data_IF_195695914260
#
_entry.id   IF_195695914260
#
_cell.length_a   1.000
_cell.length_b   1.000
_cell.length_c   1.000
_cell.angle_alpha   90.00
_cell.angle_beta   90.00
_cell.angle_gamma   90.00
#
_symmetry.space_group_name_H-M   'P 1'
#
loop_
_entity.id
_entity.type
_entity.pdbx_description
1 polymer ?
#
# COMPACT_ATOMS: atom_id res chain seq x y z
N UNK A 1 -55.85 -2.32 4.45
CA UNK A 1 -54.86 -3.30 5.66
C UNK A 1 -54.58 -4.65 4.24
N UNK A 2 -53.27 -5.19 4.04
CA UNK A 2 -53.21 -5.90 2.95
C UNK A 2 -51.89 -6.89 3.51
N UNK A 3 -51.85 -7.44 4.80
CA UNK A 3 -50.44 -8.41 5.43
C UNK A 3 -50.21 -9.18 4.36
N UNK A 4 -48.88 -8.94 3.18
CA UNK A 4 -48.15 -9.75 2.72
C UNK A 4 -47.28 -10.11 3.54
N UNK A 5 -47.22 -11.17 4.12
CA UNK A 5 -46.27 -12.15 4.59
C UNK A 5 -44.62 -12.11 3.96
N UNK A 6 -43.63 -11.52 4.56
CA UNK A 6 -42.25 -11.47 4.37
C UNK A 6 -41.77 -13.35 4.13
N UNK A 7 -41.02 -13.41 3.02
CA UNK A 7 -40.74 -14.98 2.61
C UNK A 7 -39.68 -15.56 3.75
N UNK A 8 -40.13 -16.92 3.68
CA UNK A 8 -39.93 -17.57 4.45
C UNK A 8 -38.43 -18.39 4.39
N UNK A 9 -37.59 -17.67 3.41
CA UNK A 9 -36.83 -18.37 3.02
C UNK A 9 -35.09 -18.65 4.22
N UNK A 10 -35.06 -17.89 5.58
CA UNK A 10 -34.20 -17.71 6.49
C UNK A 10 -33.74 -18.45 7.40
N UNK A 11 -34.69 -19.44 7.68
CA UNK A 11 -34.72 -19.69 9.25
C UNK A 11 -34.15 -21.50 9.11
N UNK A 12 -33.07 -21.59 9.23
CA UNK A 12 -32.22 -22.65 8.95
C UNK A 12 -31.01 -22.84 10.06
N UNK A 13 -31.00 -22.63 11.68
CA UNK A 13 -29.97 -22.61 12.57
C UNK A 13 -30.69 -21.92 13.71
N UNK A 14 -29.13 -22.21 14.50
CA UNK A 14 -29.26 -20.86 16.20
C UNK A 14 -29.12 -19.60 15.81
N UNK A 15 -30.05 -19.03 16.63
CA UNK A 15 -29.60 -17.37 16.64
C UNK A 15 -28.48 -17.01 16.92
N UNK A 16 -28.45 -15.60 16.15
CA UNK A 16 -26.94 -15.12 16.06
C UNK A 16 -27.14 -13.92 17.29
N UNK A 17 -26.50 -14.45 18.26
CA UNK A 17 -25.92 -13.70 19.26
C UNK A 17 -25.25 -11.58 19.28
N UNK A 18 -25.83 -11.13 19.97
CA UNK A 18 -25.71 -9.44 20.04
C UNK A 18 -24.19 -9.48 20.00
N UNK A 19 -23.71 -10.22 20.48
CA UNK A 19 -22.02 -10.28 20.56
C UNK A 19 -21.37 -10.43 19.39
N UNK A 20 -21.62 -11.21 18.58
CA UNK A 20 -21.27 -11.05 17.13
C UNK A 20 -21.68 -10.04 16.03
N UNK A 21 -23.09 -8.89 16.26
CA UNK A 21 -22.96 -7.94 15.73
C UNK A 21 -21.94 -6.91 15.91
N UNK A 22 -21.56 -6.04 14.53
CA UNK A 22 -20.72 -4.78 14.40
C UNK A 22 -21.49 -4.01 15.42
N UNK A 23 -20.49 -2.98 15.75
CA UNK A 23 -20.53 -2.03 16.80
C UNK A 23 -20.64 -0.81 16.12
N UNK A 24 -21.39 -0.09 16.12
CA UNK A 24 -22.10 1.40 15.38
C UNK A 24 -21.23 2.61 16.17
N UNK A 25 -20.95 3.89 15.57
CA UNK A 25 -20.31 4.92 16.84
C UNK A 25 -21.38 5.95 15.32
N UNK A 26 -21.70 6.70 15.95
CA UNK A 26 -22.04 8.47 15.80
C UNK A 26 -21.15 9.31 15.93
N UNK A 27 -20.36 10.33 15.52
CA UNK A 27 -19.34 11.19 15.51
C UNK A 27 -19.80 12.54 14.70
N UNK A 28 -19.71 13.70 15.37
CA UNK A 28 -19.50 14.72 14.39
C UNK A 28 -18.29 15.42 14.29
N UNK A 29 -17.99 15.80 13.28
CA UNK A 29 -16.85 16.34 12.70
C UNK A 29 -16.83 17.90 11.77
N UNK A 30 -17.46 19.10 12.78
CA UNK A 30 -17.17 20.04 12.00
C UNK A 30 -18.57 19.78 11.31
N UNK A 31 -18.71 19.98 10.08
CA UNK A 31 -20.13 20.07 9.20
C UNK A 31 -20.72 18.73 8.50
N UNK A 32 -19.58 17.78 9.34
CA UNK A 32 -20.41 16.50 8.64
C UNK A 32 -20.68 15.56 10.18
N UNK A 33 -21.80 14.87 9.90
CA UNK A 33 -21.95 13.85 10.63
C UNK A 33 -21.06 12.43 10.42
N UNK A 34 -20.48 11.76 10.87
CA UNK A 34 -20.11 10.45 10.35
C UNK A 34 -20.57 9.45 11.32
N UNK A 35 -20.76 8.26 10.70
CA UNK A 35 -21.74 6.91 11.37
C UNK A 35 -20.49 5.73 10.80
N UNK A 36 -19.92 5.47 11.97
CA UNK A 36 -18.60 4.45 11.79
C UNK A 36 -19.03 3.24 11.75
N UNK A 37 -19.32 2.31 10.86
CA UNK A 37 -19.89 0.54 11.64
C UNK A 37 -18.29 0.22 11.76
N UNK A 38 -18.04 -0.43 12.58
CA UNK A 38 -16.67 -1.11 13.32
C UNK A 38 -16.82 -2.90 13.21
N UNK A 39 -16.72 -3.52 12.17
CA UNK A 39 -16.77 -4.66 11.62
C UNK A 39 -15.19 -5.13 11.73
N UNK A 40 -15.45 -5.77 13.28
CA UNK A 40 -13.81 -6.46 13.70
C UNK A 40 -12.94 -7.64 12.49
N UNK A 41 -13.85 -8.55 11.98
CA UNK A 41 -13.31 -9.61 10.83
C UNK A 41 -12.28 -8.69 9.64
N UNK A 42 -12.92 -6.90 9.38
CA UNK A 42 -12.08 -6.53 8.72
C UNK A 42 -10.98 -5.66 8.83
N UNK A 43 -10.55 -5.79 10.11
CA UNK A 43 -9.52 -4.92 10.89
C UNK A 43 -7.91 -5.57 10.36
N UNK A 44 -7.23 -5.73 9.42
CA UNK A 44 -6.19 -6.11 8.45
C UNK A 44 -4.88 -5.71 9.46
N UNK A 45 -5.26 -4.60 9.86
CA UNK A 45 -3.60 -4.26 10.69
C UNK A 45 -4.10 -3.02 11.84
N UNK A 46 -3.35 -2.66 12.94
CA UNK A 46 -3.43 -1.17 13.78
C UNK A 46 -2.15 -0.82 13.23
N UNK A 47 -1.61 0.08 12.56
CA UNK A 47 -0.68 0.94 12.46
C UNK A 47 -0.62 2.18 13.37
N UNK A 48 0.41 1.95 14.72
CA UNK A 48 0.31 2.92 15.71
C UNK A 48 1.32 3.97 14.70
N UNK A 49 0.80 4.83 14.52
CA UNK A 49 1.25 6.71 14.19
C UNK A 49 1.96 7.30 15.17
N UNK A 50 3.34 7.69 15.42
CA UNK A 50 3.85 8.39 15.91
C UNK A 50 3.88 9.39 15.11
N UNK A 51 2.90 10.53 15.77
CA UNK A 51 3.36 11.98 15.46
C UNK A 51 3.68 12.93 16.28
N UNK A 52 5.40 12.95 15.83
CA UNK A 52 6.05 14.27 16.83
C UNK A 52 5.37 15.33 15.91
N UNK A 53 4.65 15.79 16.80
CA UNK A 53 4.38 17.55 17.08
C UNK A 53 6.13 18.34 17.10
N UNK A 54 6.36 18.61 15.86
CA UNK A 54 7.36 19.98 15.30
C UNK A 54 6.97 20.98 16.22
N UNK A 55 6.46 20.72 17.15
CA UNK A 55 5.98 22.83 17.63
C UNK A 55 6.29 22.66 19.24
N UNK A 56 6.02 21.06 19.62
CA UNK A 56 6.62 20.74 20.77
C UNK A 56 7.66 19.44 21.34
N UNK A 57 8.76 19.87 21.67
CA UNK A 57 9.69 19.28 21.99
C UNK A 57 8.88 18.40 23.20
N UNK A 58 8.56 17.13 23.40
CA UNK A 58 8.11 16.21 24.55
C UNK A 58 7.15 15.31 24.50
N UNK A 59 6.38 15.24 23.66
CA UNK A 59 4.89 13.98 23.81
C UNK A 59 4.82 13.86 22.46
N UNK A 60 4.96 12.30 22.43
CA UNK A 60 4.31 11.34 21.43
C UNK A 60 2.66 10.84 21.93
N UNK A 61 2.39 11.70 20.73
CA UNK A 61 0.78 11.46 21.27
C UNK A 61 0.50 9.91 20.12
N UNK A 62 0.14 8.73 20.78
CA UNK A 62 0.51 7.42 20.31
C UNK A 62 -1.03 7.82 19.76
N UNK A 63 -1.15 7.61 18.24
CA UNK A 63 -2.66 7.13 17.75
C UNK A 63 -2.68 5.81 17.40
N UNK A 64 -3.43 5.05 17.84
CA UNK A 64 -3.80 3.93 16.91
C UNK A 64 -4.76 3.58 15.88
N UNK A 65 -4.28 3.98 14.79
CA UNK A 65 -5.74 3.82 13.86
C UNK A 65 -5.55 2.23 13.23
N UNK A 66 -7.03 2.21 13.43
CA UNK A 66 -7.11 0.14 12.91
C UNK A 66 -6.98 0.62 11.49
N UNK A 67 -6.91 -0.19 10.41
CA UNK A 67 -7.35 -0.37 9.54
C UNK A 67 -7.68 -0.93 8.73
N UNK A 68 -9.02 -0.48 8.21
CA UNK A 68 -9.67 -1.71 7.45
C UNK A 68 -9.50 -2.36 6.13
N UNK A 69 -9.62 -3.90 6.53
CA UNK A 69 -9.39 -4.85 5.08
C UNK A 69 -10.44 -4.72 3.61
N UNK A 70 -9.81 -3.19 2.86
CA UNK A 70 -10.45 -3.39 1.85
C UNK A 70 -10.01 -4.58 0.84
N UNK A 71 -10.85 -4.84 0.01
CA UNK A 71 -10.18 -6.07 -0.89
C UNK A 71 -9.18 -5.49 -1.93
N UNK A 72 -7.98 -4.64 -1.82
CA UNK A 72 -7.25 -4.58 -2.20
C UNK A 72 -5.94 -4.59 -1.47
N UNK A 73 -5.34 -5.51 -1.58
CA UNK A 73 -4.23 -6.16 -0.84
C UNK A 73 -3.19 -5.40 -1.71
N UNK A 74 -2.80 -4.04 -0.69
CA UNK A 74 -1.47 -3.67 -0.69
C UNK A 74 -0.31 -3.56 0.20
N UNK A 75 0.72 -4.18 1.11
CA UNK A 75 1.00 -3.94 1.83
C UNK A 75 1.53 -2.73 1.73
N UNK A 76 1.65 -1.68 0.73
CA UNK A 76 2.35 -0.57 0.85
C UNK A 76 0.89 0.62 1.51
N UNK A 77 0.33 0.88 2.39
CA UNK A 77 0.38 1.47 3.24
C UNK A 77 -0.64 2.86 2.64
N UNK A 78 -1.54 2.36 2.21
CA UNK A 78 -2.64 3.87 2.25
C UNK A 78 -3.91 3.55 3.44
N UNK A 79 -3.42 4.72 4.22
CA UNK A 79 -4.31 4.60 5.23
C UNK A 79 -5.97 4.21 5.29
N UNK A 80 -6.25 3.13 5.01
CA UNK A 80 -7.23 2.55 5.22
C UNK A 80 -8.45 2.83 5.94
N UNK A 81 -9.80 3.99 4.90
CA UNK A 81 -10.50 4.84 5.51
C UNK A 81 -11.71 3.59 6.71
N UNK A 82 -11.72 4.08 8.17
CA UNK A 82 -12.65 3.35 8.74
C UNK A 82 -14.33 3.12 7.58
N UNK A 83 -14.89 2.27 7.51
CA UNK A 83 -16.13 2.22 7.36
C UNK A 83 -16.97 3.14 7.87
N UNK A 84 -17.58 3.63 7.08
CA UNK A 84 -18.38 5.23 7.30
C UNK A 84 -19.60 5.78 6.61
N UNK A 85 -20.13 6.12 6.75
CA UNK A 85 -21.43 6.70 6.54
C UNK A 85 -21.13 7.91 6.62
N UNK A 86 -21.54 9.06 5.96
CA UNK A 86 -21.74 10.82 6.45
C UNK A 86 -22.80 11.75 5.84
N UNK A 87 -22.80 12.00 6.23
CA UNK A 87 -24.59 13.25 6.54
C UNK A 87 -23.35 14.52 6.32
N UNK A 88 -24.12 15.63 5.65
CA UNK A 88 -23.52 17.16 5.95
C UNK A 88 -24.42 17.62 7.37
N UNK A 89 -24.79 18.10 8.28
CA UNK A 89 -24.66 18.51 9.63
C UNK A 89 -25.94 19.50 9.44
N UNK A 90 -26.12 20.12 8.10
CA UNK A 90 -27.51 20.73 7.82
C UNK A 90 -28.71 19.92 6.99
N UNK A 91 -28.62 18.52 7.04
CA UNK A 91 -29.52 17.61 6.52
C UNK A 91 -30.55 17.15 7.90
N UNK A 92 -29.40 17.15 9.12
CA UNK A 92 -29.93 16.25 10.00
C UNK A 92 -29.18 16.58 11.20
N UNK A 93 -29.60 16.72 12.77
CA UNK A 93 -28.71 16.64 13.76
C UNK A 93 -28.20 15.85 14.02
N UNK A 94 -27.03 15.71 14.91
CA UNK A 94 -26.35 14.80 15.47
C UNK A 94 -27.36 14.19 16.20
N UNK A 95 -28.18 14.52 17.27
CA UNK A 95 -29.04 13.99 18.20
C UNK A 95 -30.11 12.86 17.74
N UNK A 96 -30.87 13.58 16.26
CA UNK A 96 -31.78 12.79 15.41
C UNK A 96 -30.93 11.43 15.07
N UNK A 97 -29.62 11.86 14.44
CA UNK A 97 -28.88 10.91 13.35
C UNK A 97 -28.84 9.45 14.58
N UNK A 98 -28.20 10.20 15.70
CA UNK A 98 -27.86 8.84 16.81
C UNK A 98 -29.37 7.86 17.46
N UNK A 99 -30.17 8.47 17.34
CA UNK A 99 -31.51 7.88 18.14
C UNK A 99 -31.95 7.11 17.06
N UNK A 100 -32.06 7.92 15.65
CA UNK A 100 -32.20 6.68 14.41
C UNK A 100 -31.16 5.59 14.48
N UNK A 101 -30.04 5.57 14.40
CA UNK A 101 -29.16 4.90 14.20
C UNK A 101 -29.19 3.65 15.38
N UNK A 102 -29.60 4.37 16.64
CA UNK A 102 -29.49 3.49 17.96
C UNK A 102 -30.72 2.88 17.78
N UNK A 103 -32.08 3.39 17.33
CA UNK A 103 -33.20 2.28 17.17
C UNK A 103 -33.00 1.40 15.84
N UNK A 104 -32.47 1.91 14.75
CA UNK A 104 -32.54 0.83 14.19
C UNK A 104 -31.66 -0.54 14.32
N UNK A 105 -30.31 -0.01 14.84
CA UNK A 105 -29.68 -1.02 15.55
C UNK A 105 -30.35 -2.14 16.33
N UNK A 106 -31.17 -1.25 17.49
CA UNK A 106 -31.38 -1.89 18.36
C UNK A 106 -32.81 -2.86 18.04
N UNK A 107 -33.40 -2.82 16.71
CA UNK A 107 -34.34 -3.03 16.21
C UNK A 107 -34.14 -4.14 14.81
N UNK A 108 -32.71 -4.08 14.67
CA UNK A 108 -31.82 -5.20 13.74
C UNK A 108 -32.19 -6.62 14.22
N UNK A 109 -32.85 -7.81 14.00
CA UNK A 109 -32.70 -9.16 14.11
C UNK A 109 -32.16 -9.46 12.97
N UNK A 110 -30.83 -10.42 13.43
CA UNK A 110 -30.05 -10.45 12.55
C UNK A 110 -30.84 -12.51 12.03
N UNK A 111 -31.66 -12.31 12.23
CA UNK A 111 -32.27 -13.92 12.52
C UNK A 111 -31.88 -15.57 12.98
N UNK A 112 -31.80 -16.55 11.99
CA UNK A 112 -31.23 -17.05 12.22
C UNK A 112 -30.29 -18.08 11.03
N UNK A 113 -29.41 -18.56 11.23
CA UNK A 113 -28.38 -19.13 10.14
C UNK A 113 -28.01 -20.39 10.66
N UNK A 114 -27.20 -20.98 9.66
CA UNK A 114 -26.64 -22.49 9.78
C UNK A 114 -25.11 -21.71 10.49
N UNK A 115 -24.43 -22.62 11.04
CA UNK A 115 -23.04 -22.64 11.98
C UNK A 115 -21.79 -22.39 11.07
N UNK A 116 -22.02 -23.20 9.46
CA UNK A 116 -21.41 -22.81 8.61
C UNK A 116 -21.45 -21.37 7.84
N UNK A 117 -22.33 -20.88 8.65
CA UNK A 117 -22.57 -19.45 7.76
C UNK A 117 -22.13 -18.44 8.68
N UNK A 118 -22.63 -18.54 9.87
CA UNK A 118 -22.18 -18.02 10.98
C UNK A 118 -21.01 -18.07 11.06
N UNK A 119 -20.18 -19.31 11.43
CA UNK A 119 -18.46 -18.79 11.85
C UNK A 119 -18.15 -19.15 10.18
N UNK A 120 -17.12 -17.69 10.13
CA UNK A 120 -16.20 -17.99 8.66
C UNK A 120 -14.85 -19.27 8.90
N UNK A 121 -14.70 -19.87 7.62
CA UNK A 121 -13.83 -20.58 7.71
C UNK A 121 -12.42 -20.26 8.40
N UNK A 122 -12.01 -19.11 8.42
CA UNK A 122 -10.91 -18.49 9.29
C UNK A 122 -10.98 -18.56 10.43
N UNK A 123 -12.06 -17.73 11.16
CA UNK A 123 -12.65 -18.05 12.69
C UNK A 123 -12.28 -19.46 13.20
N UNK A 124 -13.21 -20.12 12.44
CA UNK A 124 -12.81 -21.40 12.67
C UNK A 124 -11.84 -22.33 12.75
N UNK A 125 -10.78 -21.87 11.96
CA UNK A 125 -9.64 -22.59 11.64
C UNK A 125 -8.79 -22.03 12.87
N UNK A 126 -8.84 -20.68 13.44
CA UNK A 126 -8.05 -19.89 14.26
C UNK A 126 -8.25 -20.42 16.09
N UNK A 127 -9.67 -20.75 15.66
CA UNK A 127 -9.98 -21.26 17.17
C UNK A 127 -10.08 -22.51 17.33
N UNK A 128 -9.56 -23.32 15.94
CA UNK A 128 -8.89 -24.52 16.27
C UNK A 128 -7.25 -24.50 16.56
N UNK A 129 -7.23 -23.43 16.19
CA UNK A 129 -5.64 -23.59 16.29
C UNK A 129 -5.47 -22.90 17.95
N UNK A 130 -6.18 -22.15 18.10
CA UNK A 130 -6.42 -21.64 19.66
C UNK A 130 -6.32 -22.75 20.60
N UNK A 131 -7.76 -23.93 20.50
CA UNK A 131 -7.85 -25.06 21.53
C UNK A 131 -6.80 -25.98 21.02
N UNK A 132 -5.83 -26.35 20.43
CA UNK A 132 -4.47 -27.03 20.13
C UNK A 132 -3.69 -26.60 20.92
N UNK A 133 -3.38 -25.47 20.31
CA UNK A 133 -2.37 -24.45 21.20
C UNK A 133 -2.44 -24.56 22.97
N UNK A 134 -3.48 -24.81 23.27
CA UNK A 134 -4.34 -24.74 24.83
C UNK A 134 -3.82 -25.98 25.24
N UNK A 135 -4.07 -27.24 24.12
CA UNK A 135 -3.58 -28.52 24.79
C UNK A 135 -2.30 -28.71 24.76
N UNK A 136 -1.52 -28.28 23.95
CA UNK A 136 -0.12 -28.21 24.22
C UNK A 136 0.47 -27.67 25.47
N UNK A 137 0.09 -26.45 25.25
CA UNK A 137 0.05 -25.91 26.29
C UNK A 137 -0.16 -26.34 27.69
N UNK A 138 -0.92 -27.15 27.99
CA UNK A 138 -1.63 -27.95 29.14
C UNK A 138 -0.67 -29.63 29.21
N UNK A 139 -0.38 -30.34 28.04
CA UNK A 139 0.82 -30.83 27.52
C UNK A 139 1.76 -30.65 28.50
N UNK A 140 2.65 -29.76 27.72
CA UNK A 140 3.87 -28.83 28.55
C UNK A 140 3.90 -28.43 30.12
N UNK A 141 2.84 -28.15 30.39
CA UNK A 141 2.54 -28.13 31.98
C UNK A 141 2.59 -29.17 32.54
N UNK A 142 1.82 -30.28 32.36
CA UNK A 142 1.71 -31.39 32.72
C UNK A 142 2.97 -32.02 32.71
N UNK A 143 3.90 -32.40 31.84
CA UNK A 143 5.45 -32.52 31.76
C UNK A 143 6.38 -31.98 32.44
N UNK A 144 5.96 -30.58 32.56
CA UNK A 144 7.12 -29.59 33.39
C UNK A 144 6.58 -29.98 35.12
N UNK A 145 5.59 -30.06 35.29
CA UNK A 145 5.19 -30.70 36.87
C UNK A 145 5.86 -32.15 37.07
N UNK A 146 5.29 -33.12 35.82
CA UNK A 146 5.85 -34.64 36.49
C UNK A 146 6.88 -34.70 36.64
N UNK A 147 7.87 -33.49 35.77
CA UNK A 147 9.58 -33.50 35.55
C UNK A 147 10.08 -32.97 36.88
N UNK A 148 9.43 -31.91 37.24
CA UNK A 148 9.88 -31.20 38.58
C UNK A 148 9.47 -32.13 39.88
N UNK A 149 8.27 -33.04 39.78
CA UNK A 149 7.97 -34.23 41.02
C UNK A 149 9.33 -35.09 40.98
N UNK A 150 9.65 -35.83 39.69
CA UNK A 150 10.55 -36.55 39.74
C UNK A 150 11.77 -36.14 39.89
N UNK A 151 12.34 -34.59 39.83
CA UNK A 151 13.46 -34.29 40.89
C UNK A 151 13.52 -33.90 41.87
N UNK A 152 12.03 -33.63 42.62
CA UNK A 152 12.04 -33.59 44.25
C UNK A 152 12.34 -34.86 44.83
N UNK A 153 12.57 -35.87 43.95
CA UNK A 153 13.02 -37.42 44.73
C UNK A 153 14.23 -37.75 44.44
N UNK A 154 15.28 -37.18 43.47
CA UNK A 154 16.42 -37.23 43.30
C UNK A 154 17.49 -36.72 43.98
N UNK A 155 18.85 -37.38 44.48
CA UNK A 155 19.39 -37.15 45.49
C UNK A 155 20.71 -35.80 44.62
N UNK A 156 21.00 -34.86 45.64
CA UNK A 156 21.30 -33.69 44.85
C UNK A 156 22.72 -34.00 45.32
N UNK A 157 23.49 -34.21 44.26
CA UNK A 157 25.06 -33.89 43.48
C UNK A 157 24.95 -35.07 42.44
N UNK A 158 24.48 -35.58 41.38
CA UNK A 158 24.40 -36.37 40.46
C UNK A 158 25.00 -34.82 39.16
N UNK A 159 25.74 -35.74 38.20
CA UNK A 159 26.53 -35.19 36.59
C UNK A 159 25.64 -35.00 36.00
N UNK A 160 24.33 -34.64 36.47
CA UNK A 160 23.25 -34.64 35.11
C UNK A 160 22.34 -33.24 35.73
N UNK A 161 23.24 -32.25 37.21
CA UNK A 161 22.35 -31.48 37.43
C UNK A 161 22.05 -29.90 36.80
N UNK A 162 23.52 -30.00 35.86
CA UNK A 162 23.16 -28.40 34.55
C UNK A 162 21.92 -28.81 34.22
N UNK A 163 22.02 -30.36 33.09
CA UNK A 163 21.11 -30.39 32.21
C UNK A 163 20.07 -30.68 32.85
N UNK A 164 19.24 -30.80 34.20
CA UNK A 164 18.07 -30.71 35.11
C UNK A 164 17.67 -29.29 35.28
N UNK A 165 18.45 -28.29 34.97
CA UNK A 165 17.86 -26.81 35.03
C UNK A 165 17.31 -26.60 33.49
N UNK A 166 18.07 -27.09 32.30
CA UNK A 166 17.28 -26.95 30.76
C UNK A 166 16.16 -27.80 30.89
N UNK A 167 16.22 -29.09 31.50
CA UNK A 167 15.00 -30.16 31.01
C UNK A 167 13.87 -28.72 31.93
N UNK A 168 13.61 -27.75 32.94
CA UNK A 168 12.98 -27.42 33.26
C UNK A 168 12.46 -26.53 32.90
N UNK A 169 13.36 -25.44 32.17
CA UNK A 169 13.15 -24.20 31.40
C UNK A 169 12.40 -24.42 30.45
N UNK A 170 13.30 -25.65 29.39
CA UNK A 170 12.52 -26.05 27.66
C UNK A 170 11.02 -25.88 27.84
N UNK A 171 9.99 -26.77 29.13
CA UNK A 171 8.69 -26.86 28.88
C UNK A 171 8.07 -25.94 29.47
N UNK A 172 8.67 -25.02 29.93
CA UNK A 172 8.37 -23.65 30.62
C UNK A 172 8.19 -22.58 29.22
N UNK A 173 9.13 -22.34 28.44
CA UNK A 173 9.47 -22.02 27.02
C UNK A 173 8.20 -22.06 26.26
N UNK A 174 8.18 -23.37 26.28
CA UNK A 174 7.11 -24.42 25.06
C UNK A 174 5.44 -24.12 25.31
N UNK A 175 5.06 -23.64 26.88
CA UNK A 175 4.25 -23.28 27.71
C UNK A 175 3.74 -21.62 27.27
N UNK A 176 4.61 -21.22 27.49
CA UNK A 176 5.01 -19.75 26.92
C UNK A 176 4.51 -19.50 25.67
N UNK A 177 5.35 -19.92 24.59
CA UNK A 177 5.22 -20.33 23.00
C UNK A 177 3.55 -20.46 23.21
N UNK A 178 3.35 -21.82 23.11
CA UNK A 178 1.89 -22.06 23.02
C UNK A 178 0.72 -20.81 23.22
N UNK A 179 1.09 -20.57 24.87
CA UNK A 179 0.03 -19.54 25.39
C UNK A 179 0.31 -18.13 24.22
N UNK A 180 1.14 -17.93 23.67
CA UNK A 180 1.00 -16.62 23.15
C UNK A 180 0.94 -16.90 21.59
N UNK A 181 0.86 -18.31 21.17
CA UNK A 181 0.10 -18.41 20.03
C UNK A 181 -1.39 -18.90 20.23
N UNK A 182 -2.07 -19.13 21.29
CA UNK A 182 -3.06 -19.34 22.03
C UNK A 182 -3.99 -17.64 22.07
N UNK A 183 -2.90 -17.02 22.45
CA UNK A 183 -3.97 -15.48 22.65
C UNK A 183 -4.24 -14.74 21.53
N UNK A 184 -2.70 -15.06 20.00
CA UNK A 184 -2.54 -14.31 19.17
C UNK A 184 -4.15 -15.00 18.31
N UNK A 185 -4.22 -16.45 17.97
CA UNK A 185 -5.21 -16.87 17.61
C UNK A 185 -6.57 -16.69 17.81
N UNK A 186 -7.02 -16.59 19.49
CA UNK A 186 -7.98 -16.29 19.76
C UNK A 186 -8.32 -14.84 19.60
N UNK A 187 -7.19 -13.78 19.43
CA UNK A 187 -7.67 -12.40 19.55
C UNK A 187 -7.95 -12.37 17.76
N UNK A 188 -7.52 -13.55 16.83
CA UNK A 188 -7.54 -13.31 15.40
C UNK A 188 -9.13 -13.74 15.12
N UNK A 189 -9.92 -15.01 16.12
CA UNK A 189 -11.14 -15.40 15.79
C UNK A 189 -12.07 -14.44 16.68
N UNK A 190 -11.48 -13.56 17.22
CA UNK A 190 -12.48 -12.53 17.80
C UNK A 190 -12.58 -11.13 17.27
N UNK A 191 -11.48 -11.36 16.02
CA UNK A 191 -11.37 -10.51 14.91
C UNK A 191 -12.48 -11.26 14.34
N UNK A 192 -12.48 -12.15 13.40
CA UNK A 192 -13.49 -13.01 12.26
C UNK A 192 -15.14 -13.27 13.06
N UNK A 193 -15.58 -12.61 14.26
CA UNK A 193 -16.46 -13.59 14.69
C UNK A 193 -17.46 -13.21 13.93
N UNK A 194 -17.90 -11.74 13.19
CA UNK A 194 -18.71 -11.22 12.85
C UNK A 194 -19.37 -11.72 11.42
N UNK A 195 -20.00 -12.40 11.00
CA UNK A 195 -20.56 -13.28 9.38
C UNK A 195 -20.55 -11.77 8.74
N UNK A 196 -20.04 -11.96 7.47
CA UNK A 196 -20.06 -11.26 6.19
C UNK A 196 -21.42 -10.77 5.93
N UNK A 197 -22.33 -11.69 6.29
CA UNK A 197 -23.89 -11.18 5.67
C UNK A 197 -24.25 -10.17 6.78
N UNK A 198 -24.49 -10.30 7.94
CA UNK A 198 -24.55 -9.53 9.04
C UNK A 198 -24.13 -7.97 9.23
N UNK A 199 -22.75 -8.13 8.31
CA UNK A 199 -21.99 -6.60 8.56
C UNK A 199 -22.49 -6.16 7.24
N UNK A 200 -23.04 -6.74 6.23
CA UNK A 200 -23.43 -6.04 4.76
C UNK A 200 -25.10 -5.50 5.11
N UNK A 201 -26.01 -6.56 5.75
CA UNK A 201 -27.09 -5.78 5.88
C UNK A 201 -27.39 -4.88 6.96
N UNK A 202 -26.57 -4.97 7.93
CA UNK A 202 -26.53 -3.73 8.54
C UNK A 202 -25.89 -2.71 8.20
N UNK A 203 -25.16 -2.44 7.26
CA UNK A 203 -24.54 -1.40 6.58
C UNK A 203 -25.78 -1.30 5.36
N UNK A 204 -26.51 -1.78 5.09
CA UNK A 204 -27.57 -1.66 3.90
C UNK A 204 -28.85 -0.96 4.95
N UNK A 205 -29.07 -1.48 6.09
CA UNK A 205 -29.84 -0.46 6.78
C UNK A 205 -29.79 0.53 7.56
N UNK A 206 -28.19 0.34 8.36
CA UNK A 206 -27.94 1.86 7.95
C UNK A 206 -28.26 3.10 7.06
N UNK A 207 -27.38 2.51 5.97
CA UNK A 207 -27.47 3.45 4.71
C UNK A 207 -28.91 3.97 4.59
N UNK A 208 -30.21 3.11 4.46
CA UNK A 208 -31.60 3.29 4.85
C UNK A 208 -31.82 4.08 5.37
N UNK A 209 -31.81 4.01 6.92
CA UNK A 209 -31.89 5.23 7.92
C UNK A 209 -31.39 6.23 7.64
N UNK A 210 -30.37 6.23 7.03
CA UNK A 210 -29.78 7.41 6.88
C UNK A 210 -30.25 8.45 5.49
N UNK A 211 -30.10 7.50 4.53
CA UNK A 211 -31.27 8.50 3.71
C UNK A 211 -32.96 8.92 3.89
N UNK A 212 -33.35 8.23 4.54
CA UNK A 212 -35.14 8.44 4.98
C UNK A 212 -34.24 9.52 5.98
N UNK A 213 -33.29 10.10 6.66
CA UNK A 213 -33.62 11.15 7.63
C UNK A 213 -32.77 12.55 6.92
N UNK A 214 -31.77 11.86 6.02
CA UNK A 214 -30.80 13.23 5.49
C UNK A 214 -31.89 13.51 4.06
N UNK A 215 -33.02 13.06 3.73
CA UNK A 215 -33.54 13.07 2.23
C UNK A 215 -32.79 13.37 1.21
N UNK A 216 -31.36 12.18 1.18
CA UNK A 216 -30.48 12.37 0.14
C UNK A 216 -29.59 11.08 0.74
N UNK A 217 -28.79 10.23 -0.44
CA UNK A 217 -28.17 9.01 0.09
C UNK A 217 -26.79 9.53 0.43
N UNK A 218 -26.49 9.20 1.64
CA UNK A 218 -25.46 9.25 2.30
C UNK A 218 -23.61 8.98 1.64
N UNK A 219 -22.72 9.71 1.83
CA UNK A 219 -21.65 9.64 1.47
C UNK A 219 -20.76 8.13 2.07
N UNK A 220 -20.56 7.56 1.59
CA UNK A 220 -19.83 6.17 1.87
C UNK A 220 -18.08 6.38 1.45
N UNK A 221 -17.61 5.70 2.34
CA UNK A 221 -16.03 5.65 2.31
C UNK A 221 -15.46 3.87 2.01
N UNK A 222 -16.35 3.28 1.50
CA UNK A 222 -16.21 1.67 1.43
C UNK A 222 -15.77 1.99 -0.06
N UNK A 223 -14.75 1.07 -0.49
CA UNK A 223 -14.79 1.02 -2.02
C UNK A 223 -15.45 0.47 -2.92
N UNK A 224 -16.23 -0.60 -2.22
CA UNK A 224 -17.26 -1.61 -3.21
C UNK A 224 -18.80 -0.06 -3.16
N UNK A 225 -18.89 0.59 -2.68
CA UNK A 225 -20.03 1.34 -2.91
C UNK A 225 -19.44 2.61 -3.35
N UNK A 226 -18.48 2.74 -3.77
CA UNK A 226 -17.86 4.33 -4.79
C UNK A 226 -17.96 3.34 -5.95
N UNK A 227 -17.33 2.07 -6.23
CA UNK A 227 -16.88 1.47 -7.29
C UNK A 227 -18.52 1.22 -7.85
N UNK A 228 -19.37 1.08 -7.06
CA UNK A 228 -21.19 0.99 -7.29
C UNK A 228 -21.54 2.12 -7.53
N UNK A 229 -20.72 3.58 -7.85
CA UNK A 229 -21.54 4.83 -8.15
C UNK A 229 -22.12 5.72 -7.29
N UNK A 230 -21.80 5.19 -6.01
CA UNK A 230 -22.40 5.99 -4.87
C UNK A 230 -21.43 7.49 -4.56
N UNK A 231 -22.41 7.99 -3.34
CA UNK A 231 -21.53 9.34 -3.30
C UNK A 231 -20.17 8.72 -1.91
N UNK A 232 -19.62 9.45 -2.67
CA UNK A 232 -17.95 9.62 -1.81
C UNK A 232 -18.62 10.13 -0.01
N UNK A 233 -17.53 10.15 0.81
CA UNK A 233 -17.77 10.13 1.86
C UNK A 233 -17.11 11.34 2.01
N UNK A 234 -17.90 12.24 2.52
CA UNK A 234 -17.63 13.99 3.04
C UNK A 234 -16.44 14.54 3.82
N UNK A 235 -16.03 13.36 4.82
CA UNK A 235 -14.67 13.81 4.75
C UNK A 235 -13.91 13.31 4.02
N UNK A 236 -13.70 12.83 3.49
CA UNK A 236 -12.14 12.80 2.41
C UNK A 236 -12.90 13.48 1.25
N UNK A 237 -13.68 13.42 0.38
CA UNK A 237 -14.05 14.53 -0.44
C UNK A 237 -15.23 15.26 0.07
N UNK A 238 -15.32 16.60 0.18
CA UNK A 238 -16.52 16.95 0.49
C UNK A 238 -17.51 17.51 -0.14
N UNK A 239 -17.24 17.68 -1.06
CA UNK A 239 -18.09 17.88 -2.63
C UNK A 239 -19.33 16.28 -2.49
N UNK A 240 -18.66 15.26 -1.84
CA UNK A 240 -19.47 13.96 -2.18
C UNK A 240 -19.95 13.62 -3.36
N UNK A 241 -19.37 13.97 -4.24
CA UNK A 241 -19.53 13.79 -5.63
C UNK A 241 -19.67 11.87 -5.70
N UNK A 242 -20.13 11.23 -6.51
CA UNK A 242 -20.60 10.01 -6.97
C UNK A 242 -19.50 9.67 -8.35
N UNK A 243 -18.91 8.30 -7.92
CA UNK A 243 -17.90 7.86 -9.26
C UNK A 243 -18.47 7.96 -10.06
N UNK A 244 -18.48 8.45 -11.01
CA UNK A 244 -19.44 8.49 -12.72
C UNK A 244 -18.24 7.55 -13.46
N UNK A 245 -19.00 6.23 -13.37
CA UNK A 245 -17.76 5.57 -14.69
C UNK A 245 -18.56 5.48 -15.97
N UNK A 246 -17.85 5.61 -17.43
CA UNK A 246 -17.93 5.44 -18.24
C UNK A 246 -17.83 4.45 -19.20
N UNK A 247 -18.74 3.73 -20.10
CA UNK A 247 -18.79 2.65 -20.81
C UNK A 247 -17.58 2.49 -21.80
N UNK A 248 -17.31 1.21 -21.93
CA UNK A 248 -16.32 0.56 -22.61
C UNK A 248 -16.90 0.20 -23.76
N UNK A 249 -16.21 0.41 -25.36
CA UNK A 249 -16.43 -0.24 -26.33
C UNK A 249 -17.11 -1.21 -26.60
N UNK A 250 -17.32 -2.16 -25.52
CA UNK A 250 -18.03 -3.63 -25.27
C UNK A 250 -19.01 -3.58 -24.75
N UNK A 251 -19.58 -2.24 -23.94
CA UNK A 251 -20.30 -1.79 -23.25
C UNK A 251 -20.66 -2.13 -21.70
N UNK A 252 -19.20 -3.13 -21.50
CA UNK A 252 -18.77 -2.90 -19.74
C UNK A 252 -18.59 -1.60 -19.13
N UNK A 253 -19.15 -1.56 -17.66
CA UNK A 253 -18.42 -0.35 -17.06
C UNK A 253 -16.70 0.04 -17.00
N UNK A 254 -16.38 1.02 -17.25
CA UNK A 254 -14.81 1.25 -17.27
C UNK A 254 -14.48 1.28 -16.24
N UNK A 255 -13.18 1.89 -16.66
CA UNK A 255 -12.39 1.95 -14.44
C UNK A 255 -12.89 2.92 -13.86
N UNK A 256 -13.10 2.88 -12.17
CA UNK A 256 -13.14 4.01 -11.39
C UNK A 256 -11.76 5.24 -11.62
N UNK A 257 -12.11 6.04 -12.49
CA UNK A 257 -10.85 7.38 -12.36
C UNK A 257 -10.36 8.07 -11.30
N UNK A 258 -9.11 8.28 -10.16
CA UNK A 258 -8.91 8.80 -9.54
C UNK A 258 -10.02 10.39 -9.71
N UNK A 259 -10.65 11.06 -8.94
CA UNK A 259 -10.76 12.49 -9.45
C UNK A 259 -10.11 13.43 -8.57
N UNK A 260 -9.92 14.76 -9.03
CA UNK A 260 -9.25 15.53 -9.42
C UNK A 260 -8.45 15.81 -8.10
N UNK A 261 -9.93 15.77 -6.90
CA UNK A 261 -9.06 15.77 -5.34
C UNK A 261 -7.98 14.42 -4.81
N UNK A 262 -8.32 13.40 -5.09
CA UNK A 262 -7.10 12.39 -5.15
C UNK A 262 -6.19 12.47 -5.87
N UNK A 263 -5.82 13.01 -7.37
CA UNK A 263 -4.98 13.22 -7.82
C UNK A 263 -4.46 14.76 -7.30
N UNK A 264 -5.11 15.63 -7.00
CA UNK A 264 -4.24 16.75 -6.78
C UNK A 264 -3.42 16.24 -5.27
N UNK A 265 -4.07 15.38 -4.57
CA UNK A 265 -3.48 14.53 -3.01
C UNK A 265 -2.35 13.81 -3.36
N UNK A 266 -2.42 12.87 -4.43
CA UNK A 266 -1.45 12.11 -5.33
C UNK A 266 0.09 12.68 -5.26
N UNK A 267 -0.32 14.26 -5.91
CA UNK A 267 0.67 14.87 -6.86
C UNK A 267 1.04 15.69 -5.35
N UNK A 268 0.11 16.03 -4.56
CA UNK A 268 1.30 16.82 -3.64
C UNK A 268 1.90 15.76 -2.64
N UNK A 269 1.47 14.86 -2.47
CA UNK A 269 2.44 13.85 -1.46
C UNK A 269 3.84 13.14 -2.49
N UNK A 270 3.61 12.86 -3.85
CA UNK A 270 4.42 12.99 -4.68
C UNK A 270 5.53 13.88 -4.44
N UNK A 271 5.02 15.39 -4.83
CA UNK A 271 5.88 16.37 -4.81
C UNK A 271 6.49 16.43 -3.35
N UNK A 272 6.15 16.10 -2.05
CA UNK A 272 6.77 15.89 -0.89
C UNK A 272 7.76 14.97 -1.18
N UNK A 273 7.83 13.79 -1.65
CA UNK A 273 8.69 12.92 -1.97
C UNK A 273 9.79 13.49 -3.03
N UNK A 274 9.13 14.06 -3.61
CA UNK A 274 10.41 14.44 -4.65
C UNK A 274 11.13 15.08 -4.18
N UNK A 275 10.95 16.68 -3.76
CA UNK A 275 11.61 17.59 -2.32
C UNK A 275 12.29 16.22 -1.49
N UNK A 276 11.84 15.52 -0.67
CA UNK A 276 12.69 15.05 0.16
C UNK A 276 14.23 14.43 -0.96
N UNK A 277 13.79 13.62 -2.03
CA UNK A 277 14.51 13.20 -2.66
C UNK A 277 16.00 14.17 -3.87
N UNK A 278 15.05 15.04 -3.89
CA UNK A 278 15.60 16.34 -4.76
C UNK A 278 17.32 16.78 -3.70
N UNK A 279 16.85 16.82 -2.90
CA UNK A 279 17.24 17.33 -1.38
C UNK A 279 18.69 16.19 -1.07
N UNK A 280 18.16 15.14 -1.14
CA UNK A 280 19.21 13.58 -1.24
C UNK A 280 19.80 13.64 -1.96
N UNK A 281 19.41 13.80 -3.27
CA UNK A 281 20.19 13.94 -4.18
C UNK A 281 21.39 14.86 -5.00
N UNK A 282 20.51 16.25 -4.41
CA UNK A 282 21.86 17.00 -4.54
C UNK A 282 23.32 16.96 -3.64
N UNK A 283 22.82 16.54 -2.69
CA UNK A 283 23.92 16.26 -1.59
C UNK A 283 25.30 14.93 -2.10
N UNK A 284 24.49 13.92 -3.09
CA UNK A 284 25.75 13.26 -3.70
C UNK A 284 25.76 14.08 -4.95
N UNK A 285 25.36 14.86 -5.80
CA UNK A 285 25.93 15.65 -6.89
C UNK A 285 26.87 16.75 -6.44
N UNK A 286 27.03 17.33 -5.30
CA UNK A 286 27.57 18.32 -4.73
C UNK A 286 29.08 17.47 -4.13
N UNK A 287 28.90 16.15 -3.41
CA UNK A 287 30.02 15.39 -3.21
C UNK A 287 30.15 14.82 -4.24
N UNK A 288 30.23 14.66 -5.42
CA UNK A 288 30.43 13.94 -7.19
C UNK A 288 31.42 15.44 -7.80
N UNK A 289 30.50 16.71 -7.55
CA UNK A 289 31.12 17.54 -8.06
C UNK A 289 33.13 18.03 -6.96
N UNK A 290 32.83 17.75 -5.68
CA UNK A 290 33.64 18.20 -5.22
C UNK A 290 35.01 16.93 -5.02
N UNK A 291 34.26 15.55 -5.20
CA UNK A 291 35.54 14.53 -5.64
C UNK A 291 36.18 14.98 -6.84
N UNK A 292 34.73 15.87 -8.45
CA UNK A 292 35.81 15.75 -9.62
C UNK A 292 36.66 17.18 -9.47
N UNK A 293 36.07 17.87 -8.38
CA UNK A 293 37.25 19.24 -8.50
C UNK A 293 39.10 18.83 -7.74
N UNK A 294 39.18 17.93 -6.77
CA UNK A 294 39.95 17.24 -6.49
C UNK A 294 40.83 16.75 -6.94
N UNK A 295 39.94 15.92 -8.51
CA UNK A 295 40.57 15.10 -9.77
C UNK A 295 41.11 16.02 -10.52
N UNK A 296 40.53 16.90 -10.47
CA UNK A 296 41.00 17.77 -11.00
C UNK A 296 42.53 18.89 -10.63
N UNK A 297 42.43 19.12 -9.39
CA UNK A 297 43.61 19.71 -8.66
C UNK A 297 44.90 18.65 -8.56
N UNK A 298 44.60 17.44 -8.47
CA UNK A 298 45.67 16.09 -8.52
C UNK A 298 45.81 15.84 -10.24
N UNK A 299 45.35 16.76 -10.90
CA UNK A 299 46.50 16.85 -12.23
C UNK A 299 45.64 15.66 -13.15
N UNK A 300 44.37 14.75 -12.74
CA UNK A 300 43.52 13.56 -13.27
C UNK A 300 42.73 14.26 -13.58
N UNK A 301 42.21 14.90 -15.09
CA UNK A 301 41.07 15.48 -15.45
C UNK A 301 40.36 14.04 -16.15
N UNK A 302 39.28 13.79 -15.40
CA UNK A 302 38.23 12.45 -15.70
C UNK A 302 37.10 13.22 -15.48
N UNK A 303 36.06 13.45 -16.78
CA UNK A 303 34.72 14.07 -16.81
C UNK A 303 34.06 12.79 -15.86
N UNK A 304 34.54 11.56 -15.87
CA UNK A 304 33.87 10.33 -15.59
C UNK A 304 33.09 9.85 -13.96
N UNK A 305 33.40 10.81 -13.24
CA UNK A 305 33.38 11.13 -11.87
C UNK A 305 32.17 11.94 -11.71
N UNK A 306 31.78 12.63 -12.50
CA UNK A 306 30.59 13.84 -13.06
C UNK A 306 29.65 13.00 -13.65
N UNK A 307 30.10 12.72 -14.92
CA UNK A 307 28.57 11.87 -15.51
C UNK A 307 28.22 10.85 -14.58
N UNK A 308 28.75 10.30 -13.69
CA UNK A 308 28.23 9.05 -13.21
C UNK A 308 27.39 9.67 -12.17
N UNK A 309 27.92 11.47 -11.28
CA UNK A 309 27.26 11.66 -10.35
C UNK A 309 25.53 12.11 -11.00
N UNK A 310 25.91 12.64 -12.51
CA UNK A 310 24.95 12.77 -13.06
C UNK A 310 23.51 12.34 -13.57
N UNK A 311 24.62 10.84 -13.63
CA UNK A 311 23.44 9.85 -13.98
C UNK A 311 22.40 9.24 -13.09
N UNK A 312 23.53 9.02 -11.63
CA UNK A 312 22.39 8.42 -10.67
C UNK A 312 21.31 9.75 -10.30
N UNK A 313 22.01 10.91 -10.02
CA UNK A 313 21.01 12.14 -10.14
C UNK A 313 19.14 11.77 -11.02
N UNK A 314 19.87 12.15 -12.57
CA UNK A 314 19.20 11.62 -13.57
C UNK A 314 18.08 10.68 -13.71
N UNK A 315 18.68 9.53 -13.08
CA UNK A 315 17.83 8.05 -12.64
C UNK A 315 16.27 8.46 -11.46
N UNK A 316 17.07 8.73 -10.88
CA UNK A 316 16.07 9.49 -8.67
C UNK A 316 15.43 10.26 -9.69
N UNK A 317 16.06 11.49 -9.97
CA UNK A 317 15.05 12.85 -10.30
C UNK A 317 13.34 11.78 -11.61
N UNK A 318 13.65 11.51 -12.58
CA UNK A 318 12.93 10.88 -13.21
C UNK A 318 12.19 9.99 -12.93
N UNK A 319 12.59 9.26 -12.09
CA UNK A 319 11.26 7.84 -11.41
C UNK A 319 10.70 9.01 -10.67
N UNK A 320 10.94 10.08 -9.59
CA UNK A 320 10.66 10.75 -8.49
C UNK A 320 9.46 11.79 -9.94
N UNK A 321 9.92 12.16 -10.31
CA UNK A 321 8.83 13.28 -11.16
C UNK A 321 7.83 12.20 -12.20
N UNK A 322 8.41 11.28 -12.44
CA UNK A 322 7.43 10.23 -13.18
C UNK A 322 6.30 9.88 -12.40
N UNK A 323 6.11 9.80 -10.85
CA UNK A 323 5.47 9.75 -9.97
C UNK A 323 4.34 10.95 -9.61
N UNK A 324 4.83 12.09 -9.77
CA UNK A 324 4.35 13.49 -9.54
C UNK A 324 3.46 14.14 -10.69
N UNK A 325 3.70 13.00 -11.81
CA UNK A 325 3.14 13.63 -13.51
C UNK A 325 1.24 13.27 -13.20
N UNK A 326 0.86 14.28 -13.24
CA UNK A 326 -0.44 14.57 -13.04
C UNK A 326 -1.68 13.60 -13.85
N UNK A 327 -0.72 13.61 -15.37
CA UNK A 327 -1.92 12.64 -16.70
C UNK A 327 -1.65 10.95 -16.10
N UNK A 328 -0.05 10.50 -15.42
CA UNK A 328 0.10 9.44 -14.96
C UNK A 328 -0.89 8.92 -13.83
N UNK A 329 -0.70 9.83 -12.85
CA UNK A 329 -1.90 9.80 -11.89
C UNK A 329 -3.06 9.73 -12.09
N UNK A 330 -4.01 10.59 -12.87
CA UNK A 330 -4.87 10.46 -13.27
C UNK A 330 -5.65 9.59 -14.44
N UNK A 331 -4.74 8.83 -15.21
CA UNK A 331 -4.51 7.51 -15.70
C UNK A 331 -4.03 6.17 -15.42
N UNK A 332 -3.73 5.89 -14.17
CA UNK A 332 -3.32 4.86 -14.24
C UNK A 332 -2.41 3.35 -14.92
N UNK A 333 -1.85 2.91 -15.24
CA UNK A 333 -1.59 1.53 -15.62
C UNK A 333 -2.27 0.41 -15.09
N UNK A 334 -2.13 -0.03 -13.70
CA UNK A 334 -2.94 -0.94 -13.04
C UNK A 334 -3.65 -0.53 -12.09
N UNK A 335 -4.77 -1.01 -11.94
CA UNK A 335 -5.50 -0.58 -10.85
C UNK A 335 -5.06 -2.15 -9.50
N UNK A 336 -5.50 -1.35 -8.38
CA UNK A 336 -5.41 -2.54 -7.56
C UNK A 336 -6.46 -3.47 -7.34
N UNK A 337 -6.72 -4.40 -7.87
CA UNK A 337 -7.65 -5.63 -7.74
C UNK A 337 -7.36 -6.86 -6.71
N UNK A 338 -7.90 -6.91 -5.73
CA UNK A 338 -7.56 -7.93 -4.72
C UNK A 338 -6.46 -8.32 -4.59
N UNK A 339 -5.45 -9.34 -4.38
CA UNK A 339 -4.07 -9.94 -4.10
C UNK A 339 -3.36 -9.65 -5.69
N UNK A 340 -3.93 -9.33 -6.21
CA UNK A 340 -2.33 -9.13 -7.54
C UNK A 340 -2.87 -7.71 -8.20
N UNK A 341 -2.36 -6.31 -8.61
CA UNK A 341 -2.43 -5.16 -9.15
C UNK A 341 -2.69 -5.68 -10.81
N UNK A 342 -3.83 -5.64 -11.17
CA UNK A 342 -4.57 -5.96 -12.44
C UNK A 342 -4.11 -4.58 -13.22
N UNK A 343 -3.51 -4.96 -14.74
CA UNK A 343 -3.07 -4.04 -15.04
C UNK A 343 -4.58 -4.00 -16.51
N UNK A 344 -4.32 -2.52 -16.74
CA UNK A 344 -5.67 -2.05 -17.62
C UNK A 344 -5.36 -1.96 -18.62
N UNK A 345 -5.93 -2.79 -19.98
CA UNK A 345 -5.80 -2.51 -21.52
C UNK A 345 -6.63 -1.79 -22.05
N UNK A 346 -6.34 -1.62 -22.90
CA UNK A 346 -7.53 -0.69 -23.84
C UNK A 346 -8.66 -0.77 -24.22
N UNK A 347 -8.73 -2.08 -24.10
CA UNK A 347 -10.25 -2.74 -24.23
C UNK A 347 -11.31 -2.77 -22.72
N UNK A 348 -10.49 -2.26 -21.45
CA UNK A 348 -11.16 -1.80 -20.66
C UNK A 348 -11.47 -0.38 -19.69
N UNK A 349 -11.08 0.27 -20.60
CA UNK A 349 -11.25 1.76 -20.79
C UNK A 349 -12.22 2.32 -21.23
N UNK A 350 -13.30 3.20 -21.16
CA UNK A 350 -13.83 4.21 -21.20
C UNK A 350 -13.81 4.91 -22.64
N UNK A 351 -15.34 4.39 -23.42
CA UNK A 351 -14.84 5.62 -24.44
C UNK A 351 -14.08 7.27 -24.61
N UNK A 352 -14.90 7.82 -23.40
CA UNK A 352 -14.71 9.08 -23.22
C UNK A 352 -13.16 9.28 -22.82
N UNK A 353 -12.19 8.56 -21.98
CA UNK A 353 -11.57 8.70 -21.95
C UNK A 353 -9.98 8.22 -22.15
N UNK A 354 -10.76 7.30 -23.60
CA UNK A 354 -9.86 6.56 -24.53
C UNK A 354 -8.18 7.51 -24.66
N UNK A 355 -8.62 8.57 -24.87
CA UNK A 355 -7.72 9.18 -25.80
C UNK A 355 -6.67 9.97 -24.96
N UNK A 356 -6.99 10.15 -23.71
CA UNK A 356 -6.38 10.07 -22.40
C UNK A 356 -5.60 9.75 -21.82
N UNK A 357 -5.96 8.23 -21.61
CA UNK A 357 -5.00 7.29 -20.98
C UNK A 357 -4.32 7.20 -22.47
N UNK A 358 -5.09 7.13 -23.41
CA UNK A 358 -3.60 6.45 -24.55
C UNK A 358 -2.38 7.56 -24.67
N UNK A 359 -2.49 9.09 -24.07
CA UNK A 359 -1.79 10.32 -24.00
C UNK A 359 -0.63 9.58 -22.58
N UNK A 360 -1.51 9.38 -21.82
CA UNK A 360 -1.04 8.56 -20.43
C UNK A 360 0.24 7.83 -20.56
N UNK A 361 -0.33 6.70 -21.65
CA UNK A 361 0.58 5.51 -21.86
C UNK A 361 1.58 6.36 -22.41
N UNK A 362 1.50 7.52 -23.66
CA UNK A 362 2.83 7.47 -24.48
C UNK A 362 3.49 8.44 -23.53
N UNK A 363 3.14 9.32 -22.54
CA UNK A 363 4.28 9.82 -21.32
C UNK A 363 4.39 9.14 -20.58
N UNK A 364 4.32 8.43 -20.12
CA UNK A 364 4.60 7.19 -19.25
C UNK A 364 6.06 6.50 -20.46
N UNK A 365 5.78 6.31 -21.46
CA UNK A 365 6.99 5.81 -22.26
C UNK A 365 8.07 6.67 -21.89
N UNK A 366 7.71 7.90 -22.44
CA UNK A 366 8.98 8.94 -22.27
C UNK A 366 9.48 9.10 -21.16
N UNK A 367 8.81 8.91 -19.66
CA UNK A 367 9.24 8.92 -18.61
C UNK A 367 10.29 7.46 -18.49
N UNK A 368 9.88 6.35 -18.58
CA UNK A 368 10.45 5.44 -18.38
C UNK A 368 12.04 5.55 -19.46
N UNK A 369 11.70 6.28 -21.14
CA UNK A 369 12.92 6.50 -22.00
C UNK A 369 13.70 7.56 -20.98
N UNK A 370 13.60 8.19 -20.35
CA UNK A 370 14.32 9.07 -19.69
C UNK A 370 15.28 8.29 -18.56
N UNK A 371 14.24 7.27 -17.56
CA UNK A 371 15.13 6.54 -16.57
C UNK A 371 15.93 5.26 -17.56
N UNK A 372 15.65 5.46 -18.53
CA UNK A 372 17.10 4.03 -19.37
C UNK A 372 17.72 4.93 -19.71
N UNK A 373 17.48 5.75 -20.51
CA UNK A 373 19.06 6.77 -20.87
C UNK A 373 20.15 6.71 -19.39
N UNK A 374 19.33 7.55 -18.75
CA UNK A 374 20.12 7.57 -17.30
C UNK A 374 20.96 6.15 -16.70
N UNK A 375 19.94 5.51 -16.98
CA UNK A 375 20.50 3.83 -16.56
C UNK A 375 21.77 3.68 -17.35
N UNK A 376 21.69 3.73 -18.87
CA UNK A 376 22.42 3.26 -19.97
C UNK A 376 23.54 3.78 -19.37
N UNK A 377 23.55 5.51 -19.53
CA UNK A 377 24.67 6.34 -19.18
C UNK A 377 25.46 5.85 -17.85
N UNK A 378 24.81 5.73 -16.69
CA UNK A 378 25.70 5.05 -16.09
C UNK A 378 26.60 3.64 -16.13
N UNK A 379 25.67 2.64 -16.54
CA UNK A 379 26.45 1.57 -16.72
C UNK A 379 27.50 1.86 -17.52
N UNK A 380 27.33 2.32 -19.12
CA UNK A 380 28.67 2.80 -19.97
C UNK A 380 30.05 3.70 -18.93
N UNK A 381 29.46 4.61 -17.96
CA UNK A 381 30.19 5.68 -17.09
C UNK A 381 31.26 4.76 -16.66
N UNK A 382 30.35 3.54 -15.74
CA UNK A 382 30.89 2.81 -15.13
C UNK A 382 31.94 1.94 -15.73
N UNK A 383 31.56 1.18 -16.87
CA UNK A 383 32.93 0.52 -17.81
C UNK A 383 33.84 1.10 -18.21
N UNK A 384 33.55 2.62 -18.30
CA UNK A 384 34.33 3.68 -18.99
C UNK A 384 35.33 3.54 -17.93
N UNK A 385 34.93 4.26 -16.42
CA UNK A 385 35.67 3.69 -14.84
C UNK A 385 36.59 2.61 -15.22
N UNK A 386 36.25 1.29 -15.77
CA UNK A 386 37.06 -0.18 -15.79
C UNK A 386 38.09 0.30 -16.56
N UNK A 387 37.39 0.57 -17.37
CA UNK A 387 38.59 0.35 -18.72
C UNK A 387 39.75 1.41 -18.87
N UNK A 388 39.24 2.88 -17.94
CA UNK A 388 40.25 3.96 -17.66
C UNK A 388 41.12 3.61 -16.54
N UNK A 389 40.55 2.65 -15.87
CA UNK A 389 41.57 2.42 -14.41
C UNK A 389 43.02 0.98 -15.18
N UNK A 390 42.21 0.15 -16.49
CA UNK A 390 43.38 -0.82 -17.11
C UNK A 390 44.56 -0.04 -18.26
N UNK A 391 43.36 0.77 -18.59
CA UNK A 391 44.35 1.36 -19.48
C UNK A 391 45.91 2.23 -18.87
N UNK A 392 45.56 2.95 -18.12
CA UNK A 392 46.04 3.79 -17.06
C UNK A 392 47.29 2.38 -16.60
N UNK A 393 46.93 1.71 -15.51
CA UNK A 393 47.89 0.27 -15.20
C UNK A 393 48.88 0.19 -16.42
N UNK A 394 47.96 0.08 -17.76
CA UNK A 394 49.09 -0.49 -18.74
C UNK A 394 50.34 0.49 -19.27
N UNK A 395 49.74 1.58 -19.29
CA UNK A 395 50.68 2.47 -19.71
C UNK A 395 51.47 2.91 -18.89
N UNK A 396 51.57 3.43 -17.42
CA UNK A 396 52.39 3.26 -16.41
C UNK A 396 53.17 1.75 -16.72
N UNK A 397 53.27 0.89 -16.77
CA UNK A 397 54.12 -0.51 -16.98
C UNK A 397 54.91 0.19 -18.43
N UNK A 398 54.31 0.63 -19.29
CA UNK A 398 55.23 0.48 -20.69
C UNK A 398 55.72 1.81 -21.10
N UNK A 399 55.59 2.84 -20.57
CA UNK A 399 55.85 4.20 -21.01
C UNK A 399 56.56 4.91 -20.23
N UNK A 400 57.70 5.12 -21.11
CA UNK A 400 58.95 5.61 -20.76
C UNK A 400 59.76 6.90 -20.15
N UNK A 401 58.80 7.73 -20.02
CA UNK A 401 58.43 9.84 -19.40
C UNK A 401 57.15 9.72 -19.05
N UNK A 402 56.49 10.16 -17.49
CA UNK A 402 55.66 10.53 -16.99
C UNK A 402 54.94 11.62 -17.73
N UNK A 403 55.47 12.29 -18.31
CA UNK A 403 54.47 13.38 -19.37
C UNK A 403 53.76 12.54 -20.52
N UNK A 404 54.69 11.59 -21.05
CA UNK A 404 53.39 11.01 -22.34
C UNK A 404 52.54 10.42 -22.01
N UNK A 405 52.75 9.16 -20.57
CA UNK A 405 51.81 8.42 -20.16
C UNK A 405 50.37 9.63 -19.25
N UNK A 406 50.77 10.81 -18.53
CA UNK A 406 49.85 11.76 -18.62
C UNK A 406 49.19 12.43 -20.24
N UNK A 407 49.87 12.22 -20.89
CA UNK A 407 49.32 13.04 -22.62
C UNK A 407 48.11 11.98 -23.09
N UNK A 408 48.94 10.36 -23.33
CA UNK A 408 47.94 9.48 -23.43
C UNK A 408 46.47 9.25 -22.73
N UNK A 409 46.94 8.78 -21.27
CA UNK A 409 45.29 9.10 -20.46
C UNK A 409 44.63 10.21 -20.76
N UNK A 410 44.74 11.53 -20.86
CA UNK A 410 44.29 12.53 -21.22
C UNK A 410 43.26 12.21 -22.72
N UNK A 411 43.80 11.84 -23.54
CA UNK A 411 43.46 11.59 -24.82
C UNK A 411 41.93 10.86 -24.68
N UNK A 412 42.37 9.24 -24.15
CA UNK A 412 41.86 8.25 -24.13
C UNK A 412 40.61 8.39 -23.09
N UNK A 413 40.65 9.21 -22.18
CA UNK A 413 39.58 9.63 -21.25
C UNK A 413 38.15 10.45 -21.99
N UNK A 414 39.19 11.54 -22.90
CA UNK A 414 37.97 11.98 -23.40
C UNK A 414 37.59 11.59 -24.47
N UNK A 415 37.90 10.30 -25.25
CA UNK A 415 37.06 9.60 -26.16
C UNK A 415 36.28 8.81 -25.41
N UNK A 416 36.45 7.96 -24.44
CA UNK A 416 35.95 7.44 -23.62
C UNK A 416 34.25 8.04 -22.58
N UNK A 417 34.32 9.61 -22.77
CA UNK A 417 33.43 10.56 -22.12
C UNK A 417 32.44 10.57 -23.34
N UNK A 418 33.32 11.03 -24.65
CA UNK A 418 32.20 10.94 -25.94
C UNK A 418 31.73 9.79 -26.09
N UNK A 419 32.17 8.56 -25.69
CA UNK A 419 31.42 7.15 -25.89
C UNK A 419 29.90 7.28 -25.13
N UNK A 420 30.37 7.78 -24.10
CA UNK A 420 29.25 7.69 -23.09
C UNK A 420 27.92 8.88 -23.40
N UNK A 421 28.51 9.91 -24.05
CA UNK A 421 27.68 10.88 -24.77
C UNK A 421 26.39 10.66 -26.01
N UNK A 422 27.48 9.92 -26.58
CA UNK A 422 27.27 9.23 -27.92
C UNK A 422 26.03 8.02 -27.42
N UNK A 423 26.29 7.16 -26.83
CA UNK A 423 25.35 6.28 -26.25
C UNK A 423 24.06 6.69 -25.62
N UNK A 424 24.14 7.81 -25.03
CA UNK A 424 22.58 8.21 -24.29
C UNK A 424 22.04 8.96 -25.87
N UNK A 425 22.90 9.65 -26.24
CA UNK A 425 22.18 10.49 -27.64
C UNK A 425 21.42 9.33 -28.47
N UNK A 426 21.97 7.95 -28.64
CA UNK A 426 21.79 6.85 -29.50
C UNK A 426 20.45 6.38 -28.88
N UNK A 427 20.57 6.12 -27.92
CA UNK A 427 19.52 5.99 -26.25
C UNK A 427 18.07 6.75 -26.93
N UNK A 428 18.64 7.86 -26.89
CA UNK A 428 16.90 8.85 -27.17
C UNK A 428 16.35 8.90 -28.32
N UNK A 429 17.32 8.58 -29.42
CA UNK A 429 16.91 8.81 -31.01
C UNK A 429 15.93 7.40 -30.95
N UNK A 430 16.50 6.44 -31.05
CA UNK A 430 16.10 4.80 -30.72
C UNK A 430 15.04 4.62 -30.34
N UNK A 431 15.07 5.12 -28.72
CA UNK A 431 13.68 5.07 -28.10
C UNK A 431 12.66 5.99 -28.63
N UNK A 432 12.80 7.65 -29.05
CA UNK A 432 11.84 7.87 -29.50
C UNK A 432 10.94 8.01 -30.60
N UNK A 433 11.80 6.75 -31.64
CA UNK A 433 11.26 6.42 -32.86
C UNK A 433 10.19 5.16 -32.44
N UNK A 434 10.66 4.11 -31.30
CA UNK A 434 10.32 3.08 -30.63
C UNK A 434 8.92 3.74 -30.16
N UNK A 435 8.61 4.46 -28.98
CA UNK A 435 7.53 5.45 -28.72
C UNK A 435 6.94 5.92 -29.71
N UNK A 436 7.00 6.07 -30.45
CA UNK A 436 6.03 6.61 -31.98
C UNK A 436 5.23 5.46 -32.59
N UNK A 437 6.26 4.74 -33.04
CA UNK A 437 5.24 3.46 -33.19
C UNK A 437 4.63 2.70 -32.58
N UNK A 438 5.05 2.54 -31.37
CA UNK A 438 3.86 1.97 -30.34
C UNK A 438 3.11 2.81 -29.70
N UNK A 439 2.96 4.42 -30.07
CA UNK A 439 1.83 4.77 -29.68
C UNK A 439 1.02 5.20 -31.00
N UNK A 440 1.57 5.21 -32.19
CA UNK A 440 0.48 4.36 -33.14
C UNK A 440 -0.15 3.14 -33.66
N UNK A 441 0.53 2.24 -33.04
CA UNK A 441 -0.08 0.98 -32.87
C UNK A 441 -1.42 1.14 -31.97
N UNK A 442 -0.97 1.36 -30.68
CA UNK A 442 -2.12 1.46 -29.16
C UNK A 442 -3.09 2.06 -30.01
N UNK A 443 -3.21 4.02 -30.61
CA UNK A 443 -4.52 4.33 -30.89
C UNK A 443 -4.79 3.91 -31.87
N UNK A 444 -4.44 3.12 -33.16
CA UNK A 444 -4.61 2.27 -34.08
C UNK A 444 -5.90 1.00 -33.60
N UNK A 445 -4.84 0.60 -32.58
CA UNK A 445 -6.26 -0.55 -31.72
C UNK A 445 -7.22 -0.07 -31.21
N UNK A 446 -7.16 1.47 -30.20
CA UNK A 446 -8.36 1.94 -30.07
C UNK A 446 -8.84 2.40 -31.05
N UNK A 447 -8.88 2.72 -32.09
CA UNK A 447 -9.53 2.97 -33.24
C UNK A 447 -9.86 4.93 -33.05
N UNK A 448 -8.05 5.14 -32.79
CA UNK A 448 -8.32 6.89 -32.75
C UNK A 448 -7.30 6.96 -33.55
N UNK A 449 -8.32 7.16 -34.55
CA UNK A 449 -6.99 8.07 -35.98
C UNK A 449 -7.54 8.88 -36.66
#
# INVERSE_FOLDING_TARGET
MTTAPAPDSRRHGPTIPRWMLPSVRVRRRGDVITVEQRVPSRVESIRTISTSDSAHRGYVEHHDIPSFESGLGSPTGLALVKERLTIPASAASEQQVRQAVDHAVAAYDPGTAALSVQLSRGALLRLLQTVASLGLAGIGLYLAISLHRSTSIAPPGGPFAGLQKLFMILPGFFVLVALAIAVTCARAAWVLRTPRFVAEEQWGLLRQTLTQLAGQEPGSSRPLDIEAGLRRDLVTHPNGVSLRRGVTRDGRMGPPWPDAYDVAKRVRQGRRALVGMTIFASVFLTAGVLIFLMFIAAGQFTLIPLLFGVSVFGAILSYSAKRCDRLLVSYPSTMPAGEEPQKISWEDVDTASLPAWCDARRRERYWNLAAIVFLVEFVVTVLTIFASVMLNQTVLSTSSSSLEAHTHALIWNSVLALVVIAAALATVVIGRHWIQQKDSELRHQAGLT
#
